data_IF_361035088096
#
_entry.id   IF_361035088096
#
_cell.length_a   1.000
_cell.length_b   1.000
_cell.length_c   1.000
_cell.angle_alpha   90.00
_cell.angle_beta   90.00
_cell.angle_gamma   90.00
#
_symmetry.space_group_name_H-M   'P 1'
#
loop_
_entity.id
_entity.type
_entity.pdbx_description
1 polymer ?
#
# COMPACT_ATOMS: atom_id res chain seq x y z
N UNK A 1 2.65 6.00 21.87
CA UNK A 1 2.85 5.87 20.94
C UNK A 1 4.36 5.50 20.18
N UNK A 2 4.12 5.24 18.93
CA UNK A 2 5.28 5.13 18.46
C UNK A 2 5.81 5.68 17.35
N UNK A 3 6.84 6.70 17.78
CA UNK A 3 7.47 7.91 17.25
C UNK A 3 8.00 7.27 15.61
N UNK A 4 7.61 8.01 14.87
CA UNK A 4 8.34 7.29 13.52
C UNK A 4 8.76 8.51 12.47
N UNK A 5 10.19 8.67 12.31
CA UNK A 5 10.72 9.40 11.24
C UNK A 5 9.91 9.10 9.92
N UNK A 6 9.10 9.99 8.74
CA UNK A 6 8.47 9.10 7.84
C UNK A 6 9.52 9.47 6.59
N UNK A 7 10.59 10.93 6.84
CA UNK A 7 10.98 11.50 6.42
C UNK A 7 12.30 10.60 6.16
N UNK A 8 13.18 9.93 7.21
CA UNK A 8 14.01 8.84 7.25
C UNK A 8 13.45 7.68 6.51
N UNK A 9 12.17 6.67 6.27
CA UNK A 9 11.80 5.74 6.26
C UNK A 9 11.82 5.95 4.22
N UNK A 10 10.99 7.09 4.17
CA UNK A 10 11.11 6.96 2.43
C UNK A 10 11.88 7.12 1.39
N UNK A 11 12.58 8.09 1.79
CA UNK A 11 13.86 8.20 1.29
C UNK A 11 15.21 6.82 1.33
N UNK A 12 15.06 6.22 2.30
CA UNK A 12 15.65 4.64 2.54
C UNK A 12 15.23 3.69 1.99
N UNK A 13 14.00 3.90 1.81
CA UNK A 13 12.93 3.10 0.61
C UNK A 13 12.81 2.96 -0.82
N UNK A 14 13.01 4.06 -1.34
CA UNK A 14 12.63 4.65 -2.61
C UNK A 14 11.39 5.40 -2.73
N UNK A 15 10.94 5.38 -1.92
CA UNK A 15 9.61 5.56 -2.04
C UNK A 15 9.59 7.40 -2.67
N UNK A 16 8.90 8.15 -3.27
CA UNK A 16 8.94 8.79 -3.97
C UNK A 16 8.61 10.08 -3.15
N UNK A 17 7.59 9.90 -2.09
CA UNK A 17 7.08 10.79 -1.04
C UNK A 17 6.54 10.43 0.15
N UNK A 18 5.86 11.02 1.29
CA UNK A 18 5.18 10.48 2.06
C UNK A 18 3.74 9.98 1.68
N UNK A 19 3.22 10.69 0.82
CA UNK A 19 1.95 10.30 0.62
C UNK A 19 2.15 8.57 -0.17
N UNK A 20 2.92 8.29 -1.03
CA UNK A 20 3.21 6.95 -1.31
C UNK A 20 3.05 6.15 -0.14
N UNK A 21 4.19 6.60 0.62
CA UNK A 21 4.47 5.81 2.04
C UNK A 21 3.77 5.54 2.88
N UNK A 22 2.14 6.13 3.05
CA UNK A 22 0.94 6.00 3.67
C UNK A 22 0.44 5.43 2.82
N UNK A 23 0.18 5.59 1.43
CA UNK A 23 -0.78 4.11 0.82
C UNK A 23 0.25 2.97 1.07
N UNK A 24 1.19 2.52 0.64
CA UNK A 24 1.50 0.99 0.96
C UNK A 24 1.84 0.77 1.96
N UNK A 25 1.88 1.64 3.40
CA UNK A 25 1.49 1.57 4.77
C UNK A 25 -0.14 0.75 4.92
N UNK A 26 -0.85 1.52 4.53
CA UNK A 26 -1.90 1.38 4.71
C UNK A 26 -3.02 -0.03 3.53
N UNK A 27 -2.40 -0.18 2.34
CA UNK A 27 -2.10 -1.40 1.82
C UNK A 27 -2.21 -2.46 2.41
N UNK A 28 -1.01 -2.49 2.89
CA UNK A 28 -0.25 -3.62 4.05
C UNK A 28 -1.20 -3.62 4.76
N UNK A 29 -1.33 -2.78 5.85
CA UNK A 29 -2.28 -2.80 7.22
C UNK A 29 -3.54 -3.63 6.42
N UNK A 30 -4.39 -3.44 5.60
CA UNK A 30 -4.95 -4.28 5.22
C UNK A 30 -5.32 -5.41 4.84
N UNK A 31 -4.28 -5.70 4.15
CA UNK A 31 -3.47 -7.49 4.14
C UNK A 31 -3.29 -7.89 5.35
N UNK A 32 -2.75 -7.41 6.34
CA UNK A 32 -2.58 -7.83 7.32
C UNK A 32 -4.32 -8.16 8.52
N UNK A 33 -4.90 -7.30 8.54
CA UNK A 33 -5.98 -7.02 8.77
C UNK A 33 -7.30 -8.39 7.81
N UNK A 34 -7.30 -8.50 7.11
CA UNK A 34 -8.01 -9.01 6.06
C UNK A 34 -7.77 -10.98 6.42
N UNK A 35 -6.33 -11.07 6.28
CA UNK A 35 -5.47 -11.77 6.67
C UNK A 35 -5.99 -12.81 8.28
N UNK A 36 -6.46 -11.56 8.77
CA UNK A 36 -6.53 -12.17 10.23
C UNK A 36 -8.09 -11.99 10.89
N UNK A 37 -9.19 -12.36 9.73
CA UNK A 37 -10.36 -12.36 9.77
C UNK A 37 -10.57 -13.61 10.56
N UNK A 38 -9.74 -14.68 10.44
CA UNK A 38 -9.36 -16.24 10.99
C UNK A 38 -8.99 -16.35 12.17
N UNK A 39 -7.90 -15.46 13.19
CA UNK A 39 -6.86 -15.74 14.27
C UNK A 39 -7.71 -14.74 15.18
N UNK A 40 -8.14 -15.03 16.31
CA UNK A 40 -8.59 -14.24 17.53
C UNK A 40 -7.15 -14.46 18.43
N UNK A 41 -7.31 -13.29 18.62
CA UNK A 41 -6.29 -12.82 20.23
C UNK A 41 -5.17 -12.01 20.02
N UNK A 42 -4.94 -11.78 18.52
CA UNK A 42 -3.72 -11.09 18.52
C UNK A 42 -3.86 -9.62 18.12
N UNK A 43 -3.02 -9.32 18.59
CA UNK A 43 -2.89 -7.60 19.22
C UNK A 43 -2.77 -6.63 18.22
N UNK A 44 -4.40 -5.85 18.05
CA UNK A 44 -4.55 -5.06 17.16
C UNK A 44 -3.85 -3.84 16.10
N UNK A 45 -2.17 -4.33 16.30
CA UNK A 45 -1.21 -3.30 15.36
C UNK A 45 -1.16 -3.48 14.33
N UNK A 46 -1.83 -3.34 13.34
CA UNK A 46 -1.33 -3.47 11.66
C UNK A 46 -0.96 -2.50 11.28
N UNK A 47 -1.04 -1.36 11.47
CA UNK A 47 -0.22 -0.13 11.41
C UNK A 47 1.46 -0.23 11.60
N UNK A 48 1.66 -0.52 12.58
CA UNK A 48 2.84 -0.74 13.17
C UNK A 48 3.54 -1.74 12.79
N UNK A 49 2.92 -3.12 12.75
CA UNK A 49 3.46 -4.26 11.51
C UNK A 49 4.08 -4.19 10.33
N UNK A 50 2.47 -2.93 9.94
CA UNK A 50 3.34 -2.53 8.49
C UNK A 50 4.51 -1.79 7.97
N UNK A 51 4.37 -0.92 9.03
CA UNK A 51 5.69 -0.28 9.27
C UNK A 51 7.02 -0.88 9.66
N UNK A 52 6.77 -1.82 10.37
CA UNK A 52 7.90 -2.65 10.87
C UNK A 52 8.53 -3.74 9.07
N UNK A 53 7.27 -3.95 8.66
CA UNK A 53 7.66 -4.99 7.33
C UNK A 53 8.41 -3.90 6.43
N UNK A 54 7.76 -2.96 6.32
CA UNK A 54 8.49 -1.74 5.21
C UNK A 54 9.70 -1.35 5.39
N UNK A 55 9.95 -1.15 6.72
CA UNK A 55 11.17 -0.87 7.22
C UNK A 55 12.13 -2.01 7.45
N UNK A 56 11.95 -3.24 7.33
CA UNK A 56 12.21 -4.18 7.34
C UNK A 56 13.23 -5.02 5.88
N UNK A 57 12.31 -4.11 4.44
CA UNK A 57 12.54 -4.44 3.21
C UNK A 57 11.32 -5.71 3.08
N UNK A 58 11.01 -6.37 4.09
CA UNK A 58 9.77 -7.19 3.29
C UNK A 58 8.82 -6.94 2.39
N UNK A 59 8.38 -5.70 2.09
CA UNK A 59 7.39 -5.04 1.39
C UNK A 59 8.32 -4.31 -0.06
N UNK A 60 8.25 -4.14 -0.94
CA UNK A 60 8.09 -3.18 -1.91
C UNK A 60 7.09 -3.04 -2.46
N UNK A 61 7.14 -1.42 -3.04
CA UNK A 61 6.20 -0.89 -3.52
C UNK A 61 6.49 -0.88 -5.00
N UNK A 62 5.52 -1.28 -5.79
CA UNK A 62 5.47 -1.14 -7.43
C UNK A 62 4.11 0.06 -7.81
N UNK A 63 4.60 0.73 -8.56
CA UNK A 63 3.02 1.24 -9.85
C UNK A 63 3.04 0.04 -10.88
N UNK A 64 1.67 -0.54 -10.71
CA UNK A 64 1.17 -1.17 -11.51
C UNK A 64 0.86 -0.21 -12.73
N UNK A 65 1.54 -0.06 -13.63
CA UNK A 65 0.98 1.02 -15.34
C UNK A 65 -0.36 -0.41 -15.15
N UNK A 66 -2.00 0.42 -14.81
CA UNK A 66 -2.77 0.35 -15.49
C UNK A 66 -2.79 1.00 -16.60
N UNK A 67 -2.55 0.30 -17.93
CA UNK A 67 -2.73 0.85 -19.45
C UNK A 67 -4.06 0.27 -19.28
N UNK A 68 -4.90 1.27 -19.21
CA UNK A 68 -6.22 1.35 -18.97
C UNK A 68 -6.37 1.41 -20.32
N UNK A 69 -7.05 -0.25 -20.98
CA UNK A 69 -7.34 -0.14 -22.22
C UNK A 69 -8.53 0.77 -22.65
N UNK A 70 -8.57 2.28 -23.24
CA UNK A 70 -9.30 2.90 -23.90
C UNK A 70 -10.38 1.54 -24.87
N UNK A 71 -11.02 0.87 -24.09
CA UNK A 71 -12.00 0.31 -25.31
C UNK A 71 -12.62 1.63 -25.72
N UNK A 72 -12.11 1.81 -27.36
CA UNK A 72 -12.92 2.84 -28.22
C UNK A 72 -14.22 2.31 -27.94
N UNK A 73 -15.31 3.13 -27.21
CA UNK A 73 -16.53 3.35 -27.82
C UNK A 73 -16.78 3.57 -29.21
N UNK A 74 -16.04 3.10 -30.02
CA UNK A 74 -16.92 3.06 -31.65
C UNK A 74 -17.98 1.97 -31.90
N UNK A 75 -19.36 2.45 -31.73
CA UNK A 75 -20.31 1.89 -32.37
C UNK A 75 -21.52 2.55 -31.95
N UNK A 76 -21.65 3.54 -32.88
CA UNK A 76 -23.09 3.57 -33.63
C UNK A 76 -24.16 4.35 -33.31
N UNK A 77 -23.87 5.96 -33.27
CA UNK A 77 -24.93 6.51 -33.76
C UNK A 77 -24.59 7.10 -35.36
N UNK A 78 -24.45 6.41 -36.31
CA UNK A 78 -24.59 7.10 -37.23
C UNK A 78 -26.08 7.42 -37.92
N UNK A 79 -26.56 8.47 -37.62
CA UNK A 79 -27.69 8.97 -39.09
C UNK A 79 -29.17 8.22 -38.57
#
# INVERSE_FOLDING_TARGET
MIYMDLETIYKNRDIPNKYILTLVVSARARQLSERKGAISGYDEKFITRAVEDLVQGRIRHSFVETSAKKEENESLEAK
#
